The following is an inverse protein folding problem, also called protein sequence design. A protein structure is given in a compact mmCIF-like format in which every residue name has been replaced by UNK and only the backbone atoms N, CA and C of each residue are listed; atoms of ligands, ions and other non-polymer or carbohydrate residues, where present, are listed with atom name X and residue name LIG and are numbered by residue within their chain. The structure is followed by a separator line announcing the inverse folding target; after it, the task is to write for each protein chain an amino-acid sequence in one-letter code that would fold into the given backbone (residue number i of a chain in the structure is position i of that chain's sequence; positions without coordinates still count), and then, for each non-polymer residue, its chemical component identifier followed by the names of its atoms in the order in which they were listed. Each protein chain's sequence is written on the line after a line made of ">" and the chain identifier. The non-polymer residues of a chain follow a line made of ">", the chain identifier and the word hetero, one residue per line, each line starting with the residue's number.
data_IF_484699260721
#
_entry.id   IF_484699260721
#
_cell.length_a   1.000
_cell.length_b   1.000
_cell.length_c   1.000
_cell.angle_alpha   90.00
_cell.angle_beta   90.00
_cell.angle_gamma   90.00
#
_symmetry.space_group_name_H-M   'P 1'
#
loop_
_entity.id
_entity.type
_entity.pdbx_description
1 polymer ?
#
# COMPACT_ATOMS: atom_id res chain seq x y z
N UNK A 1 15.17 6.44 -1.97
CA UNK A 1 15.81 5.58 -0.40
C UNK A 1 14.68 4.81 0.26
N UNK A 2 14.63 3.96 0.49
CA UNK A 2 13.30 3.15 0.87
C UNK A 2 13.60 2.87 2.79
N UNK A 3 12.18 2.25 3.32
CA UNK A 3 11.73 1.90 4.08
C UNK A 3 12.65 0.29 3.92
N UNK A 4 13.45 0.05 4.50
CA UNK A 4 13.26 -1.52 4.68
C UNK A 4 13.16 -2.34 6.39
N UNK A 5 12.23 -2.55 6.31
CA UNK A 5 11.87 -3.52 7.63
C UNK A 5 10.98 -4.61 7.19
N UNK A 6 11.74 -5.68 7.69
CA UNK A 6 10.85 -6.43 7.08
C UNK A 6 9.80 -7.31 7.80
N UNK A 7 9.61 -6.43 8.72
CA UNK A 7 8.49 -7.20 9.92
C UNK A 7 7.09 -6.58 9.13
N UNK A 8 6.67 -5.61 8.49
CA UNK A 8 5.60 -4.62 8.24
C UNK A 8 4.64 -5.70 8.36
N UNK A 9 3.20 -5.49 8.84
CA UNK A 9 2.36 -5.45 9.00
C UNK A 9 1.04 -5.50 8.64
N UNK A 10 1.22 -4.52 8.66
CA UNK A 10 -0.23 -3.30 7.91
C UNK A 10 0.52 -2.14 6.93
N UNK A 11 0.08 -1.58 5.79
CA UNK A 11 0.23 -0.82 5.18
C UNK A 11 -1.35 0.09 4.98
N UNK A 12 -1.61 1.18 5.33
CA UNK A 12 -2.71 2.30 5.12
C UNK A 12 -2.57 3.00 4.40
N UNK A 13 -3.22 3.06 3.48
CA UNK A 13 -3.41 4.18 2.43
C UNK A 13 -4.86 5.19 3.14
N UNK A 14 -4.34 6.18 3.06
CA UNK A 14 -5.32 7.18 3.08
C UNK A 14 -5.66 7.91 1.95
N UNK A 15 -5.82 7.50 0.80
CA UNK A 15 -5.94 7.86 -0.45
C UNK A 15 -5.05 6.78 -1.47
N UNK A 16 -5.73 7.22 -2.79
CA UNK A 16 -5.59 6.05 -3.86
C UNK A 16 -3.71 6.39 -4.16
N UNK A 17 -3.19 5.40 -4.62
CA UNK A 17 -1.95 5.43 -4.91
C UNK A 17 -2.28 6.62 -6.80
N UNK A 18 -0.52 6.80 -7.08
CA UNK A 18 -1.51 7.67 -8.44
C UNK A 18 -1.35 6.62 -9.67
N UNK A 19 -0.50 5.28 -9.19
CA UNK A 19 -0.96 4.11 -10.17
C UNK A 19 -0.77 2.63 -9.37
N UNK A 20 -1.05 1.81 -10.36
CA UNK A 20 -1.67 0.40 -9.52
C UNK A 20 0.34 -0.20 -9.47
N UNK A 21 1.21 0.40 -10.38
CA UNK A 21 2.24 -0.21 -10.25
C UNK A 21 3.21 0.38 -9.21
N UNK A 22 3.04 1.54 -8.65
CA UNK A 22 3.23 2.42 -7.43
C UNK A 22 2.48 1.45 -6.37
N UNK A 23 1.54 1.10 -6.14
CA UNK A 23 1.04 0.70 -4.92
C UNK A 23 1.75 -1.24 -5.22
N UNK A 24 2.14 -1.77 -6.22
CA UNK A 24 2.48 -2.95 -6.13
C UNK A 24 4.02 -2.67 -5.34
N UNK A 25 4.60 -1.86 -5.72
CA UNK A 25 5.87 -1.32 -5.20
C UNK A 25 5.88 -0.93 -3.71
N UNK A 26 5.12 -0.86 -2.92
CA UNK A 26 5.04 -0.03 -1.72
C UNK A 26 4.25 -1.45 -1.15
N UNK A 27 3.11 -1.74 -1.57
CA UNK A 27 2.69 -3.07 -1.08
C UNK A 27 3.49 -4.35 -0.38
N UNK A 28 4.57 -4.55 -1.68
CA UNK A 28 5.31 -5.47 -1.97
C UNK A 28 6.56 -5.65 -1.20
N UNK A 29 6.88 -4.78 0.38
CA UNK A 29 7.44 -3.86 1.39
C UNK A 29 6.74 -4.44 2.44
N UNK A 30 5.80 -4.81 2.67
CA UNK A 30 5.22 -6.07 3.59
C UNK A 30 5.39 -7.54 4.06
N UNK A 31 5.25 -8.08 5.08
CA UNK A 31 5.33 -9.63 5.14
C UNK A 31 6.51 -10.06 4.42
N UNK A 32 7.80 -9.33 4.73
CA UNK A 32 9.08 -9.68 3.78
C UNK A 32 9.99 -11.34 4.98
N UNK A 33 9.00 -10.75 5.98
CA UNK A 33 9.68 -12.27 6.84
C UNK A 33 8.71 -13.54 6.46
N UNK A 34 8.01 -13.24 5.62
CA UNK A 34 7.14 -14.80 5.54
C UNK A 34 5.71 -14.80 6.45
N UNK A 35 5.49 -13.54 7.36
CA UNK A 35 4.25 -13.75 8.35
C UNK A 35 3.41 -13.02 7.27
N UNK A 36 2.13 -13.39 7.37
CA UNK A 36 0.89 -12.95 7.01
C UNK A 36 0.65 -11.06 7.10
N UNK A 37 0.72 -10.80 6.45
CA UNK A 37 0.57 -9.02 6.34
C UNK A 37 -0.54 -8.49 5.35
N UNK A 38 -0.47 -7.21 5.81
CA UNK A 38 -2.38 -6.26 4.56
C UNK A 38 -2.04 -5.36 4.59
N UNK A 39 -2.34 -5.09 3.63
CA UNK A 39 -2.84 -3.77 2.70
C UNK A 39 -4.29 -3.19 3.12
N UNK A 40 -4.71 -1.71 3.19
CA UNK A 40 -5.53 -1.44 3.16
C UNK A 40 -6.01 -0.20 2.65
N UNK A 41 -6.85 0.08 1.65
CA UNK A 41 -6.57 0.98 0.81
C UNK A 41 -8.17 1.72 1.05
N UNK A 42 -8.19 3.14 2.05
CA UNK A 42 -9.30 3.85 2.37
C UNK A 42 -9.63 5.02 1.23
N UNK A 43 -10.45 5.10 0.66
CA UNK A 43 -10.85 5.87 -0.66
C UNK A 43 -12.19 6.33 -0.79
N UNK A 44 -12.38 7.57 -1.22
CA UNK A 44 -13.73 8.26 -0.84
C UNK A 44 -14.04 8.66 -2.80
N UNK A 45 -14.88 9.23 -2.97
CA UNK A 45 -15.81 9.46 -4.35
C UNK A 45 -15.09 10.86 -4.73
N UNK A 46 -14.42 11.67 -3.81
CA UNK A 46 -13.53 12.82 -4.24
C UNK A 46 -12.03 12.55 -4.51
N UNK A 47 -11.74 11.42 -4.09
CA UNK A 47 -10.06 10.97 -4.59
C UNK A 47 -10.14 10.25 -5.79
N UNK A 48 -11.26 9.76 -5.79
CA UNK A 48 -11.55 8.85 -7.89
C UNK A 48 -12.01 9.48 -8.34
N UNK A 49 -11.52 10.21 -9.38
CA UNK A 49 -11.90 11.55 -10.44
C UNK A 49 -13.24 10.56 -10.75
N UNK A 50 -14.57 11.63 -11.18
CA UNK A 50 -15.39 11.62 -11.99
C UNK A 50 -14.90 10.89 -13.40
N UNK A 51 -15.51 9.31 -13.54
CA UNK A 51 -15.48 8.91 -14.67
C UNK A 51 -17.10 9.61 -15.89
#
# INVERSE_FOLDING_TARGET
>A
MGVDIPCIREIIYAGPPASIQQYFQETGRDGRDGLQSKAVLYYNNRDIGKN
#
